data_IF_649796462175
#
_entry.id   IF_649796462175
#
_cell.length_a   1.000
_cell.length_b   1.000
_cell.length_c   1.000
_cell.angle_alpha   90.00
_cell.angle_beta   90.00
_cell.angle_gamma   90.00
#
_symmetry.space_group_name_H-M   'P 1'
#
loop_
_entity.id
_entity.type
_entity.pdbx_description
1 polymer ?
#
# COMPACT_ATOMS: atom_id res chain seq x y z
N UNK A 1 19.20 2.86 10.95
CA UNK A 1 20.44 3.76 9.70
C UNK A 1 19.67 3.56 7.89
N UNK A 2 19.40 4.46 7.74
CA UNK A 2 18.67 4.75 6.18
C UNK A 2 19.67 5.24 5.03
N UNK A 3 20.91 4.60 5.30
CA UNK A 3 21.99 5.38 4.87
C UNK A 3 21.67 4.65 2.68
N UNK A 4 20.69 4.05 2.10
CA UNK A 4 20.46 3.63 1.01
C UNK A 4 19.08 3.95 0.17
N UNK A 5 18.52 5.31 0.89
CA UNK A 5 17.18 5.74 0.32
C UNK A 5 17.57 6.68 -0.57
N UNK A 6 17.19 6.77 -1.79
CA UNK A 6 16.90 7.81 -2.78
C UNK A 6 15.66 8.41 -3.37
N UNK A 7 15.57 9.59 -3.45
CA UNK A 7 14.38 10.06 -3.90
C UNK A 7 14.15 9.33 -5.57
N UNK A 8 12.64 8.70 -5.76
CA UNK A 8 12.09 8.00 -6.81
C UNK A 8 12.69 6.64 -6.57
N UNK A 9 12.77 6.10 -5.11
CA UNK A 9 12.35 4.70 -4.64
C UNK A 9 11.17 4.55 -4.26
N UNK A 10 10.99 2.88 -5.39
CA UNK A 10 9.53 2.10 -5.29
C UNK A 10 9.37 1.85 -3.75
N UNK A 11 8.38 2.25 -3.27
CA UNK A 11 7.71 2.14 -1.76
C UNK A 11 6.23 1.49 -2.24
N UNK A 12 6.36 0.32 -1.10
CA UNK A 12 4.91 -0.41 -1.03
C UNK A 12 3.89 -0.45 0.32
N UNK A 13 2.88 0.73 -0.40
CA UNK A 13 2.05 1.08 1.08
C UNK A 13 1.28 -0.49 1.37
N UNK A 14 0.89 -1.19 -0.18
CA UNK A 14 -0.19 -2.28 0.87
C UNK A 14 0.21 -3.20 -0.55
N UNK A 15 0.74 -4.36 0.06
CA UNK A 15 0.98 -5.45 -1.03
C UNK A 15 2.50 -5.92 -0.06
N UNK A 16 3.20 -7.00 -1.39
CA UNK A 16 4.53 -7.31 -1.32
C UNK A 16 5.51 -7.39 -1.51
N UNK A 17 6.65 -7.31 -0.92
CA UNK A 17 7.50 -6.91 -0.99
C UNK A 17 8.94 -7.74 -0.44
N UNK A 18 9.42 -7.95 -0.95
CA UNK A 18 11.04 -9.12 0.13
C UNK A 18 10.71 -10.02 0.93
N UNK A 19 9.72 -10.58 0.65
CA UNK A 19 8.94 -11.87 1.60
C UNK A 19 8.17 -10.99 2.79
N UNK A 20 7.98 -9.98 2.67
CA UNK A 20 6.91 -9.36 3.50
C UNK A 20 5.81 -8.93 2.89
N UNK A 21 4.94 -8.39 3.54
CA UNK A 21 3.76 -8.24 3.07
C UNK A 21 2.90 -7.45 3.87
N UNK A 22 2.17 -6.44 3.25
CA UNK A 22 1.41 -5.26 4.33
C UNK A 22 -0.30 -5.35 3.79
N UNK A 23 -0.94 -6.38 4.48
CA UNK A 23 -2.23 -6.48 3.42
C UNK A 23 -3.12 -5.11 3.78
N UNK A 24 -4.63 -5.18 2.80
CA UNK A 24 -5.51 -4.16 3.55
C UNK A 24 -6.18 -4.50 4.58
N UNK A 25 -6.35 -5.91 5.24
CA UNK A 25 -6.59 -6.06 6.54
C UNK A 25 -5.99 -5.84 7.93
N UNK A 26 -4.61 -5.31 7.03
CA UNK A 26 -3.46 -5.01 8.18
C UNK A 26 -3.53 -3.50 8.46
N UNK A 27 -4.22 -2.80 7.31
CA UNK A 27 -4.64 -1.36 7.29
C UNK A 27 -6.12 -1.26 8.22
N UNK A 28 -6.95 -2.13 7.83
CA UNK A 28 -8.05 -1.98 8.41
C UNK A 28 -8.39 -2.10 9.43
N UNK A 29 -7.43 -2.90 10.55
CA UNK A 29 -7.06 -3.72 11.89
C UNK A 29 -6.61 -2.22 12.54
N UNK A 30 -5.57 -1.47 12.17
CA UNK A 30 -4.54 -0.16 12.16
C UNK A 30 -5.75 0.76 12.56
N UNK A 31 -6.35 1.32 12.01
CA UNK A 31 -7.25 2.00 11.69
C UNK A 31 -8.73 2.39 12.37
N UNK A 32 -9.31 1.24 12.65
CA UNK A 32 -10.50 0.95 12.86
C UNK A 32 -11.72 0.68 11.97
N UNK A 33 -11.29 0.31 10.69
CA UNK A 33 -12.46 0.02 10.25
C UNK A 33 -12.42 -1.10 9.22
N UNK A 34 -13.07 -1.80 8.31
CA UNK A 34 -13.39 -2.97 7.46
C UNK A 34 -12.59 -2.69 5.85
N UNK A 35 -11.90 -3.32 5.02
CA UNK A 35 -11.00 -3.58 3.86
C UNK A 35 -11.25 -2.91 2.89
N UNK A 36 -13.22 -2.74 2.67
CA UNK A 36 -13.93 -2.49 1.81
C UNK A 36 -13.82 -0.45 1.89
N UNK A 37 -13.31 -0.05 3.23
CA UNK A 37 -13.51 1.44 2.64
C UNK A 37 -11.84 1.41 2.75
N UNK A 38 -10.58 0.90 2.46
CA UNK A 38 -9.53 0.87 2.58
C UNK A 38 -9.55 1.40 1.27
N UNK A 39 -9.72 0.08 0.37
CA UNK A 39 -10.09 0.18 -1.18
C UNK A 39 -10.70 1.50 -1.64
N UNK A 40 -12.14 1.70 -0.97
CA UNK A 40 -12.83 2.27 -1.62
C UNK A 40 -12.45 4.27 -1.31
N UNK A 41 -11.38 4.06 -0.39
CA UNK A 41 -10.90 5.15 -0.24
C UNK A 41 -9.87 5.76 -1.19
N UNK A 42 -9.04 5.19 -1.96
CA UNK A 42 -8.16 5.39 -2.89
C UNK A 42 -9.14 6.30 -3.87
N UNK A 43 -8.89 7.22 -3.99
CA UNK A 43 -9.11 8.45 -4.59
C UNK A 43 -9.09 7.98 -5.79
N UNK A 44 -9.54 8.82 -7.12
CA UNK A 44 -9.55 9.22 -8.42
C UNK A 44 -8.00 9.67 -8.91
N UNK A 45 -7.52 10.31 -8.19
CA UNK A 45 -6.00 10.70 -8.41
C UNK A 45 -5.20 9.46 -8.15
N UNK A 46 -5.37 8.49 -7.81
CA UNK A 46 -4.21 7.79 -7.90
C UNK A 46 -4.74 6.33 -9.20
N UNK A 47 -3.69 6.66 -10.43
CA UNK A 47 -4.03 6.16 -11.35
C UNK A 47 -3.88 4.77 -11.34
N UNK A 48 -4.58 4.02 -11.72
CA UNK A 48 -4.87 2.16 -11.87
C UNK A 48 -4.36 1.80 -13.23
N UNK A 49 -2.89 1.17 -12.94
CA UNK A 49 -2.24 0.15 -14.17
C UNK A 49 -2.76 -1.44 -13.83
N UNK A 50 -3.45 -2.02 -14.95
CA UNK A 50 -4.19 -3.16 -15.15
C UNK A 50 -3.06 -4.05 -15.75
N UNK A 51 -2.08 -5.03 -14.79
CA UNK A 51 -1.09 -5.97 -15.49
C UNK A 51 -2.02 -7.46 -15.49
N UNK A 52 -1.64 -7.90 -16.85
CA UNK A 52 -1.91 -9.32 -17.02
C UNK A 52 -1.32 -10.67 -16.96
#
# INVERSE_FOLDING_TARGET
KNHNIRIGNEVVLMGKQKGKEISVWEWAERIGTIPYEITCNISQRVPRIYLR
#
